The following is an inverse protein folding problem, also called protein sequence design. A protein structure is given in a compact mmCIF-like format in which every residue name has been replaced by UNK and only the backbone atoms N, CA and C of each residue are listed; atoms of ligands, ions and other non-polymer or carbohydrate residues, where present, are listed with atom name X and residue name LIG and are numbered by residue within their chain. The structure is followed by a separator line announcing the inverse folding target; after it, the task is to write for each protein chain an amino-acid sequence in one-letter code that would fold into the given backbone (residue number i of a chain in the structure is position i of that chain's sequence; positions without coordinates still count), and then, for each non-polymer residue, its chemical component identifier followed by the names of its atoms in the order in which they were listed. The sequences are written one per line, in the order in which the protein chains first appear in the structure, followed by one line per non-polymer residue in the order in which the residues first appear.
data_IF_345214771259
#
_entry.id   IF_345214771259
#
_cell.length_a   1.000
_cell.length_b   1.000
_cell.length_c   1.000
_cell.angle_alpha   90.00
_cell.angle_beta   90.00
_cell.angle_gamma   90.00
#
_symmetry.space_group_name_H-M   'P 1'
#
loop_
_entity.id
_entity.type
_entity.pdbx_description
1 polymer ?
#
# COMPACT_ATOMS: atom_id res chain seq x y z
N UNK A 1 10.77 -17.26 -0.87
CA UNK A 1 9.65 -16.88 -1.73
C UNK A 1 9.78 -17.16 -3.43
N UNK A 2 8.62 -17.26 -3.91
CA UNK A 2 8.98 -18.03 -5.19
C UNK A 2 9.55 -16.42 -6.16
N UNK A 3 10.47 -16.68 -7.06
CA UNK A 3 11.13 -16.29 -8.06
C UNK A 3 10.21 -15.06 -8.81
N UNK A 4 8.78 -15.62 -9.15
CA UNK A 4 8.12 -14.96 -10.02
C UNK A 4 6.87 -14.02 -9.18
N UNK A 5 6.84 -14.53 -7.90
CA UNK A 5 6.18 -13.63 -6.86
C UNK A 5 6.85 -12.62 -6.59
N UNK A 6 8.65 -12.62 -6.45
CA UNK A 6 9.41 -11.69 -5.86
C UNK A 6 9.27 -10.42 -7.20
N UNK A 7 9.13 -10.65 -8.95
CA UNK A 7 9.34 -10.03 -9.83
C UNK A 7 7.90 -9.26 -10.01
N UNK A 8 6.82 -10.26 -9.19
CA UNK A 8 5.77 -9.27 -9.63
C UNK A 8 5.58 -7.97 -8.21
N UNK A 9 6.31 -8.19 -7.45
CA UNK A 9 6.30 -7.44 -6.22
C UNK A 9 6.88 -6.21 -6.44
N UNK A 10 8.20 -6.80 -6.76
CA UNK A 10 9.09 -5.44 -7.07
C UNK A 10 8.79 -4.81 -8.01
N UNK A 11 8.18 -5.21 -9.42
CA UNK A 11 7.66 -4.21 -10.76
C UNK A 11 6.69 -3.61 -10.24
N UNK A 12 5.48 -4.16 -9.46
CA UNK A 12 4.58 -3.40 -8.55
C UNK A 12 4.98 -2.22 -7.57
N UNK A 13 5.62 -2.48 -6.82
CA UNK A 13 6.65 -1.67 -6.22
C UNK A 13 6.96 -0.66 -7.01
N UNK A 14 7.95 -0.54 -8.22
CA UNK A 14 8.74 0.21 -8.89
C UNK A 14 7.20 1.24 -9.66
N UNK A 15 6.42 0.59 -10.11
CA UNK A 15 5.18 1.14 -10.37
C UNK A 15 4.11 2.20 -9.68
N UNK A 16 4.12 1.30 -8.46
CA UNK A 16 3.72 2.20 -7.50
C UNK A 16 4.48 3.46 -6.70
N UNK A 17 5.82 3.63 -6.78
CA UNK A 17 6.18 4.46 -6.46
C UNK A 17 5.92 5.78 -7.75
N UNK A 18 6.14 4.94 -8.69
CA UNK A 18 5.74 6.22 -10.02
C UNK A 18 4.43 6.60 -9.59
N UNK A 19 3.09 6.28 -9.58
CA UNK A 19 1.68 6.68 -9.71
C UNK A 19 1.62 7.56 -8.34
N UNK A 20 2.34 7.20 -7.08
CA UNK A 20 2.42 8.13 -5.91
C UNK A 20 3.13 9.47 -6.05
N UNK A 21 4.35 9.60 -7.15
CA UNK A 21 4.64 10.61 -7.11
C UNK A 21 3.96 11.72 -7.99
N UNK A 22 3.13 11.39 -9.43
CA UNK A 22 2.16 11.36 -9.79
C UNK A 22 0.78 12.52 -9.02
N UNK A 23 0.60 11.39 -7.94
CA UNK A 23 -0.37 11.83 -7.27
C UNK A 23 -0.03 12.97 -6.42
N UNK A 24 1.59 12.70 -5.85
CA UNK A 24 1.92 13.85 -4.81
C UNK A 24 1.70 15.38 -5.50
N UNK A 25 1.90 15.35 -6.69
CA UNK A 25 1.40 16.53 -7.58
C UNK A 25 0.51 16.75 -7.61
N UNK A 26 -0.61 16.54 -7.24
CA UNK A 26 -2.18 17.07 -7.20
C UNK A 26 -2.47 17.94 -6.34
N UNK A 27 -3.51 18.59 -6.23
CA UNK A 27 -4.12 19.85 -5.35
C UNK A 27 -4.88 19.05 -4.23
N UNK A 28 -5.93 18.60 -5.04
CA UNK A 28 -6.53 17.83 -3.80
C UNK A 28 -6.40 16.30 -4.08
N UNK A 29 -5.78 15.47 -3.07
CA UNK A 29 -5.52 13.99 -3.56
C UNK A 29 -6.47 13.43 -3.39
N UNK A 30 -7.41 13.35 -2.87
CA UNK A 30 -8.80 12.77 -2.70
C UNK A 30 -9.59 12.96 -3.74
N UNK A 31 -9.93 14.14 -4.31
CA UNK A 31 -10.55 14.16 -5.64
C UNK A 31 -9.82 13.66 -6.44
N UNK A 32 -8.41 13.56 -7.09
CA UNK A 32 -7.50 12.74 -7.39
C UNK A 32 -7.76 11.46 -7.76
N UNK A 33 -7.80 10.98 -6.38
CA UNK A 33 -7.48 9.07 -6.43
C UNK A 33 -8.86 8.75 -6.70
N UNK A 34 -10.22 9.42 -6.45
CA UNK A 34 -11.23 9.22 -6.63
C UNK A 34 -11.81 9.06 -8.33
N UNK A 35 -11.11 10.12 -8.85
CA UNK A 35 -11.07 10.36 -10.34
C UNK A 35 -10.21 8.66 -10.87
N UNK A 36 -9.11 9.32 -10.22
CA UNK A 36 -8.24 7.71 -10.41
C UNK A 36 -8.82 6.33 -10.62
N UNK A 37 -9.48 5.96 -9.11
CA UNK A 37 -10.46 4.97 -8.95
C UNK A 37 -11.54 4.77 -10.09
N UNK A 38 -12.03 5.55 -10.46
CA UNK A 38 -13.23 5.51 -11.61
C UNK A 38 -13.10 5.62 -12.62
N UNK A 39 -11.70 5.95 -13.51
CA UNK A 39 -10.83 5.60 -14.09
C UNK A 39 -10.38 4.02 -14.29
N UNK A 40 -10.04 3.87 -13.42
CA UNK A 40 -9.57 2.43 -12.90
C UNK A 40 -10.62 1.29 -13.98
N UNK A 41 -12.15 1.68 -13.03
CA UNK A 41 -12.66 0.80 -13.33
C UNK A 41 -13.44 0.56 -14.69
N UNK A 42 -13.33 1.91 -15.36
CA UNK A 42 -13.96 2.64 -16.99
C UNK A 42 -12.78 1.33 -17.72
N UNK A 43 -11.02 1.64 -17.53
CA UNK A 43 -10.09 1.02 -18.29
C UNK A 43 -10.31 -0.61 -17.96
N UNK A 44 -10.22 -1.12 -16.79
CA UNK A 44 -10.23 -2.57 -16.76
C UNK A 44 -11.74 -3.23 -16.76
N UNK A 45 -12.70 -2.54 -17.07
CA UNK A 45 -13.83 -3.13 -17.44
C UNK A 45 -14.02 -3.94 -18.60
N UNK A 46 -13.08 -4.20 -19.95
CA UNK A 46 -13.04 -5.14 -20.49
C UNK A 46 -12.46 -6.23 -20.02
N UNK A 47 -11.48 -6.32 -19.43
CA UNK A 47 -10.62 -7.07 -18.15
C UNK A 47 -11.53 -7.87 -17.47
N UNK A 48 -12.41 -7.49 -17.15
CA UNK A 48 -13.50 -7.70 -16.02
C UNK A 48 -14.46 -8.97 -16.49
N UNK A 49 -15.40 -7.83 -17.92
CA UNK A 49 -16.31 -8.70 -18.55
C UNK A 49 -15.60 -9.89 -18.85
N UNK A 50 -14.53 -10.12 -19.88
CA UNK A 50 -13.82 -11.31 -20.09
C UNK A 50 -13.51 -12.46 -19.39
N UNK A 51 -13.22 -12.26 -17.84
CA UNK A 51 -13.51 -13.57 -16.69
C UNK A 51 -14.29 -13.57 -15.82
N UNK A 52 -15.45 -12.96 -16.10
CA UNK A 52 -16.99 -12.69 -15.47
C UNK A 52 -17.44 -13.48 -16.04
N UNK A 53 -17.90 -14.46 -16.90
CA UNK A 53 -18.44 -15.38 -17.30
C UNK A 53 -17.88 -16.76 -16.80
N UNK A 54 -16.51 -16.79 -16.05
CA UNK A 54 -15.62 -17.70 -15.69
C UNK A 54 -15.67 -17.97 -14.49
N UNK A 55 -16.02 -17.40 -14.05
CA UNK A 55 -16.10 -16.81 -12.39
C UNK A 55 -17.56 -16.93 -11.34
N UNK A 56 -17.33 -17.95 -10.49
CA UNK A 56 -18.60 -17.97 -9.90
C UNK A 56 -18.36 -18.12 -8.09
N UNK A 57 -18.69 -16.67 -7.71
CA UNK A 57 -17.98 -16.09 -6.23
C UNK A 57 -19.30 -16.75 -5.17
N UNK A 58 -18.74 -17.52 -4.34
CA UNK A 58 -19.29 -18.04 -3.10
C UNK A 58 -19.74 -17.09 -2.04
N UNK A 59 -20.33 -17.58 -1.25
CA UNK A 59 -20.45 -16.61 0.08
C UNK A 59 -19.42 -16.28 0.32
N UNK A 60 -18.32 -16.83 0.85
CA UNK A 60 -16.92 -16.52 1.50
C UNK A 60 -16.08 -15.50 0.22
N UNK A 61 -16.33 -15.98 -0.91
CA UNK A 61 -15.59 -14.66 -1.64
C UNK A 61 -15.90 -13.74 -1.42
N UNK A 62 -17.89 -13.42 -1.47
CA UNK A 62 -18.36 -12.04 -0.95
C UNK A 62 -18.13 -11.64 0.22
N UNK A 63 -18.04 -11.94 1.06
CA UNK A 63 -17.67 -11.97 2.04
C UNK A 63 -16.29 -11.15 2.28
N UNK A 64 -15.04 -11.74 1.68
CA UNK A 64 -13.93 -10.79 1.73
C UNK A 64 -13.97 -9.79 0.60
N UNK A 65 -14.39 -9.72 -0.18
CA UNK A 65 -14.90 -8.58 -1.25
C UNK A 65 -15.20 -7.11 -0.47
N UNK A 66 -16.49 -7.62 0.44
CA UNK A 66 -17.22 -6.33 1.07
C UNK A 66 -15.98 -6.38 2.38
N UNK A 67 -15.19 -7.29 2.93
CA UNK A 67 -14.31 -6.28 4.26
C UNK A 67 -13.29 -5.93 3.63
N UNK A 68 -12.50 -6.50 2.14
CA UNK A 68 -11.59 -5.50 1.52
C UNK A 68 -11.64 -4.34 1.24
N UNK A 69 -12.97 -4.28 0.70
CA UNK A 69 -13.91 -2.78 0.29
C UNK A 69 -13.40 -1.94 1.37
N UNK A 70 -14.53 -2.33 2.33
CA UNK A 70 -14.61 -2.03 3.58
C UNK A 70 -13.33 -1.42 4.55
N UNK A 71 -11.67 -1.77 4.32
CA UNK A 71 -10.94 -1.63 5.28
C UNK A 71 -10.29 -1.09 4.19
N UNK A 72 -10.35 -1.02 2.56
CA UNK A 72 -9.82 -0.04 1.86
C UNK A 72 -10.56 1.87 2.05
N UNK A 73 -11.40 1.47 2.14
CA UNK A 73 -12.24 2.78 2.91
C UNK A 73 -12.18 3.51 4.05
N UNK A 74 -11.99 2.73 5.22
CA UNK A 74 -11.33 2.93 6.41
C UNK A 74 -9.96 3.89 6.62
N UNK A 75 -9.41 2.91 5.28
CA UNK A 75 -7.45 3.25 5.34
C UNK A 75 -7.35 4.29 5.14
N UNK A 76 -8.36 5.30 3.53
CA UNK A 76 -8.07 6.08 3.20
C UNK A 76 -8.80 7.45 4.32
N UNK A 77 -9.65 6.84 5.18
CA UNK A 77 -9.86 7.92 6.48
C UNK A 77 -9.15 8.13 7.49
N UNK A 78 -8.87 6.83 7.74
CA UNK A 78 -7.38 6.89 9.42
C UNK A 78 -6.46 7.62 8.24
N UNK A 79 -6.05 7.50 7.29
CA UNK A 79 -4.82 7.89 6.68
C UNK A 79 -4.92 9.47 6.44
N UNK A 80 -6.00 9.55 6.26
CA UNK A 80 -6.18 11.31 5.87
C UNK A 80 -6.09 12.25 7.30
N UNK A 81 -7.13 11.17 8.84
CA UNK A 81 -6.65 12.11 9.63
C UNK A 81 -5.62 12.12 10.28
N UNK A 82 -5.11 10.63 10.11
CA UNK A 82 -3.56 11.25 10.47
C UNK A 82 -2.78 12.60 9.82
N UNK A 83 -2.87 12.44 8.74
CA UNK A 83 -1.76 13.42 7.97
C UNK A 83 -2.62 14.91 8.87
N UNK A 84 -3.99 15.18 8.78
CA UNK A 84 -4.26 16.30 9.58
C UNK A 84 -3.97 16.49 10.76
N UNK A 85 -3.07 16.07 11.36
CA UNK A 85 -3.50 15.86 12.89
C UNK A 85 -1.77 16.14 13.50
N UNK A 86 -0.80 15.64 12.51
CA UNK A 86 0.55 15.25 12.64
C UNK A 86 1.46 15.58 11.68
N UNK A 87 3.14 15.40 11.30
CA UNK A 87 4.02 16.14 10.57
C UNK A 87 3.78 14.65 9.89
N UNK A 88 3.91 15.02 8.34
CA UNK A 88 4.31 14.01 7.43
C UNK A 88 5.67 12.90 8.05
N UNK A 89 6.66 13.53 8.36
CA UNK A 89 7.57 12.66 9.05
C UNK A 89 7.50 11.75 10.49
N UNK A 90 6.36 12.01 10.96
CA UNK A 90 6.13 10.96 12.12
C UNK A 90 4.73 10.24 11.66
N UNK A 91 3.79 10.78 10.97
CA UNK A 91 2.60 9.54 10.70
C UNK A 91 3.30 8.83 9.45
N UNK A 92 3.96 9.43 8.43
CA UNK A 92 3.96 8.46 7.56
C UNK A 92 4.85 6.91 7.72
N UNK A 93 5.69 7.28 8.42
CA UNK A 93 7.03 5.93 9.09
C UNK A 93 6.00 4.92 9.71
N UNK A 94 5.37 5.56 10.64
CA UNK A 94 4.28 4.69 11.41
C UNK A 94 2.97 4.14 10.82
N UNK A 95 2.52 4.77 9.89
CA UNK A 95 1.74 4.05 9.13
C UNK A 95 1.76 3.06 8.13
N UNK A 96 2.81 3.36 7.36
CA UNK A 96 3.94 2.55 6.63
C UNK A 96 4.29 1.11 7.23
N UNK A 97 4.85 1.46 8.53
CA UNK A 97 5.76 0.28 9.46
C UNK A 97 4.92 -0.58 9.64
N UNK A 98 4.00 0.20 10.41
CA UNK A 98 2.73 -0.75 11.35
C UNK A 98 2.39 -1.75 10.33
N UNK A 99 2.43 -1.45 9.02
CA UNK A 99 1.67 -2.66 8.30
C UNK A 99 2.68 -3.87 8.41
N UNK A 100 3.42 -3.97 7.47
CA UNK A 100 4.83 -4.72 7.25
C UNK A 100 5.41 -5.12 8.66
N UNK A 101 5.02 -4.42 9.87
CA UNK A 101 4.82 -4.94 11.05
C UNK A 101 3.72 -6.25 11.68
N UNK A 102 2.71 -5.72 11.31
CA UNK A 102 1.26 -6.43 11.61
C UNK A 102 0.73 -7.53 11.09
N UNK A 103 1.61 -7.35 9.56
CA UNK A 103 1.04 -8.46 8.63
C UNK A 103 1.76 -9.92 8.92
N UNK A 104 2.79 -9.96 9.04
CA UNK A 104 3.48 -11.10 9.89
C UNK A 104 2.82 -12.03 10.74
N UNK A 105 2.60 -10.84 11.96
CA UNK A 105 2.27 -11.28 12.97
C UNK A 105 1.09 -12.00 12.89
N UNK A 106 -0.12 -11.30 12.09
CA UNK A 106 -1.96 -11.59 12.20
C UNK A 106 -1.41 -12.90 11.28
N UNK A 107 -0.58 -12.80 9.95
CA UNK A 107 -0.83 -14.13 9.24
C UNK A 107 -0.49 -15.44 9.77
N UNK A 108 1.11 -15.36 10.38
CA UNK A 108 1.32 -16.77 11.61
C UNK A 108 0.11 -16.91 12.62
N UNK A 109 -0.60 -16.24 13.22
CA UNK A 109 -1.32 -16.27 13.96
C UNK A 109 -3.08 -16.86 13.63
N UNK A 110 -3.46 -16.23 12.28
CA UNK A 110 -4.56 -16.04 12.01
C UNK A 110 -4.32 -17.05 10.18
N UNK A 111 -3.27 -17.09 9.74
CA UNK A 111 -3.10 -18.13 8.67
C UNK A 111 -2.46 -19.17 8.50
N UNK A 112 -1.89 -19.34 9.80
CA UNK A 112 -0.81 -20.51 10.17
C UNK A 112 0.34 -20.37 9.50
N UNK A 113 0.89 -19.69 8.19
CA UNK A 113 2.47 -18.92 7.82
C UNK A 113 2.80 -19.49 8.42
N UNK A 114 4.06 -20.25 7.79
CA UNK A 114 5.49 -21.06 8.75
C UNK A 114 6.77 -19.87 7.92
N UNK A 115 7.50 -18.85 8.70
CA UNK A 115 8.16 -18.29 8.36
C UNK A 115 9.85 -18.81 8.54
N UNK A 116 10.47 -18.49 7.27
CA UNK A 116 11.80 -19.09 7.69
C UNK A 116 12.96 -18.09 8.60
N UNK A 117 13.41 -18.55 9.27
CA UNK A 117 14.51 -18.07 10.29
C UNK A 117 15.20 -16.64 9.19
N UNK A 118 15.66 -16.58 7.52
CA UNK A 118 16.04 -16.14 7.08
C UNK A 118 14.71 -14.64 6.50
N UNK A 119 13.09 -15.36 6.28
CA UNK A 119 12.12 -14.04 5.97
C UNK A 119 11.85 -13.56 7.26
N UNK A 120 12.14 -14.03 8.47
CA UNK A 120 11.74 -13.19 9.58
C UNK A 120 12.89 -12.18 9.55
N UNK A 121 14.33 -12.29 9.48
CA UNK A 121 15.36 -11.82 9.57
C UNK A 121 15.42 -10.35 8.52
N UNK A 122 14.97 -10.85 7.26
CA UNK A 122 14.39 -10.12 5.73
C UNK A 122 13.34 -8.86 6.39
N UNK A 123 12.13 -9.52 6.95
CA UNK A 123 11.29 -8.66 7.38
C UNK A 123 11.43 -7.49 8.41
N UNK A 124 12.51 -7.93 9.56
CA UNK A 124 12.79 -7.18 10.73
C UNK A 124 13.74 -5.75 9.96
N UNK A 125 14.87 -6.43 9.18
CA UNK A 125 15.65 -5.25 7.93
C UNK A 125 14.59 -4.26 7.35
N UNK A 126 13.54 -4.76 6.76
CA UNK A 126 12.69 -4.01 5.84
C UNK A 126 12.45 -2.97 7.39
N UNK A 127 11.35 -3.58 8.44
CA UNK A 127 11.46 -2.54 9.14
C UNK A 127 11.38 -1.51 9.23
N UNK A 128 13.23 -2.14 10.10
CA UNK A 128 14.02 -0.80 10.10
C UNK A 128 14.67 -0.53 9.71
N UNK A 129 15.15 -0.74 8.17
CA UNK A 129 14.61 0.36 6.77
C UNK A 129 14.16 1.60 7.07
N UNK A 130 12.82 1.12 6.94
CA UNK A 130 11.36 2.28 7.15
C UNK A 130 11.58 2.53 7.94
N UNK A 131 11.90 2.80 8.94
CA UNK A 131 11.92 3.50 9.99
C UNK A 131 13.16 4.25 10.20
N UNK A 132 14.36 3.72 9.24
CA UNK A 132 15.66 4.84 8.90
C UNK A 132 15.34 5.53 8.00
N UNK A 133 14.89 5.14 7.11
CA UNK A 133 14.86 6.50 5.75
C UNK A 133 14.30 7.71 6.16
N UNK A 134 13.15 7.36 7.49
CA UNK A 134 12.78 8.93 7.86
C UNK A 134 12.76 9.34 9.11
N UNK A 135 14.56 8.72 9.76
CA UNK A 135 15.32 9.28 10.99
C UNK A 135 15.70 10.50 10.42
N UNK A 136 15.65 11.63 11.30
CA UNK A 136 16.29 13.34 11.03
C UNK A 136 17.38 13.21 11.07
N UNK A 137 18.05 12.64 12.40
CA UNK A 137 19.31 12.36 12.62
C UNK A 137 19.65 11.18 13.23
N UNK A 138 20.86 10.29 13.22
CA UNK A 138 21.24 8.86 13.99
C UNK A 138 21.37 9.09 15.63
N UNK A 139 20.47 10.47 15.83
CA UNK A 139 20.43 10.11 17.31
C UNK A 139 19.67 9.22 18.33
N UNK A 140 19.61 8.90 19.11
CA UNK A 140 18.80 8.34 19.70
C UNK A 140 17.33 8.83 20.19
N UNK A 141 17.13 10.33 20.55
CA UNK A 141 16.09 11.27 20.37
C UNK A 141 15.23 10.95 19.27
N UNK A 142 15.93 10.93 17.98
CA UNK A 142 15.16 10.57 16.80
C UNK A 142 14.65 9.47 16.72
N UNK A 143 15.21 8.27 17.15
CA UNK A 143 14.70 7.17 17.12
C UNK A 143 13.33 6.74 17.93
N UNK A 144 13.68 7.27 19.11
CA UNK A 144 12.54 7.40 20.32
C UNK A 144 11.43 8.32 19.88
N UNK A 145 11.28 9.38 19.38
CA UNK A 145 10.29 10.42 18.88
C UNK A 145 8.94 9.72 18.32
N UNK A 146 9.07 8.92 17.21
CA UNK A 146 7.71 8.33 16.89
C UNK A 146 7.14 7.79 17.71
N UNK A 147 7.97 7.15 18.58
CA UNK A 147 7.21 5.95 19.55
C UNK A 147 6.91 6.76 21.08
N UNK A 148 7.35 8.00 21.40
CA UNK A 148 7.50 8.91 22.80
C UNK A 148 5.55 9.52 22.57
N UNK A 149 5.97 10.05 21.17
CA UNK A 149 4.17 10.50 20.64
C UNK A 149 3.29 9.94 20.35
N UNK A 150 3.48 8.72 21.14
CA UNK A 150 2.34 7.69 20.61
C UNK A 150 0.82 8.07 21.44
N UNK A 151 0.91 9.09 22.50
CA UNK A 151 -0.13 10.16 23.31
C UNK A 151 -0.53 10.42 22.71
N UNK A 152 -0.61 11.58 21.26
CA UNK A 152 -0.90 11.88 20.66
C UNK A 152 -1.96 11.76 19.99
N UNK A 153 -3.37 12.09 19.64
CA UNK A 153 -4.10 11.74 18.16
C UNK A 153 -3.64 11.14 16.71
N UNK A 154 -2.51 11.72 16.35
CA UNK A 154 -1.57 11.74 15.08
C UNK A 154 -1.28 10.26 14.81
N UNK A 155 -0.36 9.89 16.18
CA UNK A 155 0.17 8.39 15.83
C UNK A 155 -1.00 7.78 16.06
N UNK A 156 -1.73 7.53 17.00
CA UNK A 156 -3.19 6.59 16.98
C UNK A 156 -3.57 6.08 15.26
N UNK A 157 -4.41 7.52 15.02
CA UNK A 157 -4.24 7.15 13.50
C UNK A 157 -3.37 6.77 12.61
N UNK A 158 -2.48 6.82 12.84
CA UNK A 158 -1.23 6.27 11.87
C UNK A 158 -0.80 5.14 12.09
N UNK A 159 -1.29 4.17 13.51
CA UNK A 159 -1.14 3.32 14.01
C UNK A 159 -2.93 2.33 13.25
N UNK A 160 -3.74 2.81 13.44
CA UNK A 160 -4.75 2.39 12.97
C UNK A 160 -5.13 2.25 11.47
N UNK A 161 -4.25 2.88 10.37
CA UNK A 161 -3.59 2.87 9.16
C UNK A 161 -3.31 1.69 9.17
N UNK A 162 -2.01 1.57 9.53
CA UNK A 162 -1.35 0.09 9.42
C UNK A 162 -2.25 -0.91 9.60
N UNK A 163 -3.21 -0.80 11.07
CA UNK A 163 -4.34 -2.08 11.17
C UNK A 163 -4.87 -2.21 9.60
N UNK A 164 -5.63 -1.00 9.28
CA UNK A 164 -6.01 -1.71 7.90
C UNK A 164 -5.10 -1.88 6.70
N UNK A 165 -4.10 -1.74 6.64
CA UNK A 165 -3.34 -2.50 5.85
C UNK A 165 -2.74 -3.64 6.26
N UNK A 166 -2.80 -4.16 7.22
CA UNK A 166 -3.05 -5.85 7.97
C UNK A 166 -4.24 -6.23 7.45
N UNK A 167 -5.13 -6.00 7.72
CA UNK A 167 -6.56 -6.09 7.51
C UNK A 167 -7.01 -6.37 6.66
N UNK A 168 -6.80 -5.42 5.25
CA UNK A 168 -7.04 -5.88 3.65
C UNK A 168 -5.89 -6.79 3.21
N UNK A 169 -5.11 -6.79 3.53
CA UNK A 169 -4.05 -7.83 3.23
C UNK A 169 -4.24 -9.43 3.65
N UNK A 170 -4.19 -9.85 4.39
CA UNK A 170 -5.02 -10.89 4.99
C UNK A 170 -6.18 -11.16 4.63
N UNK A 171 -7.27 -10.23 4.40
CA UNK A 171 -8.65 -10.70 3.56
C UNK A 171 -8.12 -10.94 2.04
N UNK A 172 -7.23 -10.32 1.70
CA UNK A 172 -6.77 -10.33 0.00
C UNK A 172 -6.06 -11.66 0.13
N UNK A 173 -5.44 -11.90 0.75
CA UNK A 173 -4.82 -13.10 0.76
C UNK A 173 -5.66 -14.24 0.62
N UNK A 174 -6.95 -14.12 1.46
CA UNK A 174 -7.57 -15.76 1.25
C UNK A 174 -8.49 -15.67 0.15
N UNK A 175 -9.37 -13.93 -0.10
CA UNK A 175 -9.63 -13.57 -1.31
C UNK A 175 -9.69 -14.55 -2.81
N UNK A 176 -8.26 -14.19 -3.02
CA UNK A 176 -7.62 -14.31 -4.46
C UNK A 176 -7.50 -15.80 -4.11
N UNK A 177 -7.36 -16.74 -2.81
CA UNK A 177 -7.62 -17.90 -3.41
C UNK A 177 -9.22 -18.69 -3.76
N UNK A 178 -9.82 -17.88 -3.59
CA UNK A 178 -11.13 -17.93 -3.54
C UNK A 178 -11.99 -17.61 -4.58
N UNK A 179 -11.83 -16.25 -5.46
CA UNK A 179 -12.33 -15.23 -6.40
C UNK A 179 -11.07 -15.12 -7.06
N UNK A 180 -11.05 -15.23 -8.70
CA UNK A 180 -9.93 -14.95 -9.55
C UNK A 180 -9.49 -13.74 -9.58
N UNK A 181 -8.21 -13.37 -9.11
CA UNK A 181 -7.56 -12.05 -9.29
C UNK A 181 -8.29 -10.58 -9.88
N UNK A 182 -8.21 -10.46 -11.42
CA UNK A 182 -8.81 -9.93 -12.22
C UNK A 182 -9.99 -9.45 -11.51
N UNK A 183 -11.23 -10.62 -11.38
CA UNK A 183 -12.55 -10.37 -10.87
C UNK A 183 -12.46 -9.49 -9.53
N UNK A 184 -11.48 -10.28 -8.77
CA UNK A 184 -11.35 -9.97 -7.25
C UNK A 184 -11.36 -8.32 -6.99
N UNK A 185 -10.04 -8.11 -7.73
CA UNK A 185 -9.30 -6.89 -7.80
C UNK A 185 -10.94 -5.01 -8.50
N UNK A 186 -11.36 -5.75 -9.27
CA UNK A 186 -11.87 -5.21 -10.19
C UNK A 186 -13.51 -4.75 -9.39
N UNK A 187 -13.88 -6.01 -8.65
CA UNK A 187 -14.92 -5.65 -7.70
C UNK A 187 -14.73 -4.59 -6.19
N UNK A 188 -13.65 -5.18 -5.69
CA UNK A 188 -13.01 -4.40 -4.99
C UNK A 188 -13.03 -2.78 -5.41
N UNK A 189 -11.91 -2.51 -6.16
CA UNK A 189 -12.53 -1.06 -6.53
C UNK A 189 -13.57 -0.23 -6.82
N UNK A 190 -14.50 -1.17 -7.05
CA UNK A 190 -16.29 -0.02 -7.54
C UNK A 190 -16.60 -0.74 -5.78
N UNK A 191 -16.13 -1.16 -5.32
CA UNK A 191 -16.95 -1.60 -3.70
C UNK A 191 -16.34 -0.16 -3.45
N UNK A 192 -15.22 0.58 -2.88
CA UNK A 192 -14.39 1.17 -3.12
C UNK A 192 -14.69 2.77 -3.26
N UNK A 193 -15.03 2.53 -4.65
CA UNK A 193 -15.31 3.78 -5.22
C UNK A 193 -16.95 4.14 -4.87
N UNK A 194 -17.84 3.17 -4.62
CA UNK A 194 -18.96 3.42 -4.27
C UNK A 194 -18.98 3.79 -2.43
N UNK A 195 -17.96 3.13 -2.01
CA UNK A 195 -18.23 4.02 -0.43
C UNK A 195 -17.27 4.97 -0.03
N UNK A 196 -16.72 5.72 -1.20
CA UNK A 196 -16.31 6.80 -1.12
C UNK A 196 -16.44 8.14 -1.65
N UNK A 197 -17.25 7.61 -2.64
CA UNK A 197 -18.06 8.53 -3.53
C UNK A 197 -19.30 9.58 -2.56
N UNK A 198 -19.87 9.06 -1.71
CA UNK A 198 -21.24 9.66 -0.91
C UNK A 198 -19.85 11.20 -0.07
N UNK A 199 -18.58 10.48 0.65
CA UNK A 199 -17.97 11.10 1.40
C UNK A 199 -16.92 12.58 0.36
N UNK A 200 -17.03 12.42 -0.69
CA UNK A 200 -16.16 13.08 -1.76
C UNK A 200 -17.36 13.97 -2.18
N UNK A 201 -18.34 13.40 -2.53
CA UNK A 201 -19.45 14.50 -3.40
C UNK A 201 -19.39 15.32 -2.27
N UNK A 202 -19.49 14.92 -0.90
CA UNK A 202 -20.25 16.20 0.22
C UNK A 202 -18.85 16.72 0.56
N UNK A 203 -17.94 16.42 0.50
CA UNK A 203 -16.53 17.11 0.84
C UNK A 203 -15.35 17.68 0.09
N UNK A 204 -15.66 17.56 -1.09
CA UNK A 204 -14.92 17.59 -2.40
C UNK A 204 -15.52 17.99 -4.16
N UNK A 205 -16.65 18.04 -3.91
CA UNK A 205 -17.17 18.15 -5.31
C UNK A 205 -17.07 19.35 -6.05
N UNK A 206 -16.32 20.40 -4.98
CA UNK A 206 -15.70 21.33 -6.09
C UNK A 206 -13.94 21.31 -6.45
N UNK A 207 -13.61 20.63 -5.60
CA UNK A 207 -12.16 19.94 -6.07
C UNK A 207 -12.12 18.68 -7.70
N UNK A 208 -13.31 17.99 -7.66
CA UNK A 208 -12.99 17.37 -8.84
C UNK A 208 -13.44 17.56 -10.04
N UNK A 209 -13.84 18.86 -10.01
CA UNK A 209 -13.74 19.85 -11.40
C UNK A 209 -12.21 20.30 -11.66
N UNK A 210 -11.58 20.79 -10.79
CA UNK A 210 -10.60 21.64 -10.62
C UNK A 210 -9.76 20.56 -11.03
N UNK A 211 -9.43 19.61 -10.44
CA UNK A 211 -8.66 18.32 -10.63
C UNK A 211 -8.71 17.63 -11.58
N UNK A 212 -9.85 17.66 -12.43
CA UNK A 212 -10.34 16.61 -13.47
C UNK A 212 -9.54 17.55 -14.81
N UNK A 213 -9.89 19.12 -14.99
CA UNK A 213 -9.26 19.86 -15.90
C UNK A 213 -8.01 20.20 -15.69
N UNK A 214 -6.94 20.21 -14.78
CA UNK A 214 -5.66 20.75 -14.69
C UNK A 214 -4.92 19.22 -14.78
N UNK A 215 -4.93 18.01 -13.80
CA UNK A 215 -4.46 16.90 -14.07
C UNK A 215 -5.04 15.66 -15.13
N UNK A 216 -5.90 15.76 -16.26
CA UNK A 216 -6.60 14.62 -16.78
C UNK A 216 -5.54 13.72 -17.16
N UNK A 217 -4.69 14.34 -17.32
CA UNK A 217 -3.65 12.79 -18.44
C UNK A 217 -2.94 11.86 -17.20
N UNK A 218 -2.95 12.92 -15.95
CA UNK A 218 -2.06 11.87 -14.50
C UNK A 218 -3.11 11.27 -13.89
N UNK A 219 -4.30 11.90 -13.84
CA UNK A 219 -5.72 10.76 -13.51
C UNK A 219 -5.52 9.61 -14.22
N UNK A 220 -5.46 10.10 -15.68
CA UNK A 220 -5.93 8.33 -16.78
C UNK A 220 -4.58 7.50 -16.30
N UNK A 221 -3.22 7.97 -16.25
CA UNK A 221 -1.85 7.28 -16.06
C UNK A 221 -2.17 6.63 -14.91
N UNK A 222 -2.32 7.44 -13.82
CA UNK A 222 -2.60 7.05 -12.13
C UNK A 222 -3.67 5.74 -12.51
N UNK A 223 -5.35 6.38 -13.11
CA UNK A 223 -6.23 5.00 -13.04
C UNK A 223 -6.05 4.05 -13.49
N UNK A 224 -5.20 3.00 -14.87
CA UNK A 224 -4.34 2.34 -14.89
C UNK A 224 -3.43 1.49 -14.34
N UNK A 225 -2.10 2.68 -13.45
CA UNK A 225 -1.61 2.50 -13.03
C UNK A 225 -2.00 1.90 -11.23
N UNK A 226 -2.62 2.22 -10.87
CA UNK A 226 -3.28 1.81 -9.37
C UNK A 226 -3.62 -0.07 -9.65
N UNK A 227 -4.72 0.06 -10.39
CA UNK A 227 -5.27 -0.92 -10.25
C UNK A 227 -4.35 -2.10 -10.63
N UNK A 228 -3.62 -1.82 -11.94
CA UNK A 228 -2.36 -2.93 -12.86
C UNK A 228 -1.67 -3.42 -11.49
N UNK A 229 -1.05 -2.13 -10.68
CA UNK A 229 -0.33 -2.29 -9.87
C UNK A 229 -0.79 -3.13 -8.29
N UNK A 230 -1.88 -3.14 -8.67
CA UNK A 230 -2.46 -3.86 -7.06
C UNK A 230 -2.82 -5.29 -7.41
N UNK A 231 -3.06 -5.13 -9.12
CA UNK A 231 -3.41 -6.82 -9.91
C UNK A 231 -2.08 -7.74 -9.50
N UNK A 232 -1.00 -7.13 -9.91
CA UNK A 232 0.18 -8.11 -10.02
C UNK A 232 0.75 -8.37 -8.31
N UNK A 233 0.02 -7.21 -7.14
CA UNK A 233 0.33 -7.99 -5.63
C UNK A 233 -1.04 -8.90 -5.45
N UNK A 234 -1.80 -8.99 -6.38
CA UNK A 234 -3.10 -10.24 -6.01
C UNK A 234 -2.44 -11.57 -6.30
N UNK A 235 -2.00 -11.67 -7.56
CA UNK A 235 -0.95 -12.82 -8.37
C UNK A 235 -0.08 -12.98 -7.49
N UNK A 236 0.72 -12.10 -6.68
CA UNK A 236 1.65 -12.78 -5.99
C UNK A 236 1.34 -13.19 -4.85
N UNK A 237 0.09 -12.74 -4.21
CA UNK A 237 -0.31 -13.24 -3.24
C UNK A 237 -1.13 -14.74 -3.21
N UNK A 238 -1.31 -14.70 -4.24
CA UNK A 238 -1.22 -16.65 -4.29
C UNK A 238 -0.57 -17.59 -4.53
N UNK A 239 0.23 -16.77 -5.06
CA UNK A 239 1.58 -17.78 -5.08
C UNK A 239 2.65 -17.36 -4.25
N UNK A 240 2.51 -16.48 -2.85
CA UNK A 240 3.51 -16.76 -1.93
C UNK A 240 2.59 -16.03 -0.53
N UNK A 241 3.55 -16.22 0.57
CA UNK A 241 2.96 -15.79 1.90
C UNK A 241 2.64 -14.34 1.78
N UNK A 242 1.71 -13.95 2.80
CA UNK A 242 0.98 -12.60 2.51
C UNK A 242 2.74 -11.94 3.42
N UNK A 243 2.83 -12.35 4.40
CA UNK A 243 3.95 -11.78 5.54
C UNK A 243 5.24 -11.11 4.39
N UNK A 244 5.77 -12.14 3.37
CA UNK A 244 6.80 -11.71 2.75
C UNK A 244 6.81 -10.57 1.32
N UNK A 245 5.13 -11.00 0.43
CA UNK A 245 4.44 -9.82 -0.35
C UNK A 245 4.68 -8.51 0.41
N UNK A 246 3.71 -8.62 1.78
CA UNK A 246 3.86 -7.44 2.36
C UNK A 246 4.91 -6.61 2.66
N UNK A 247 5.82 -7.45 3.04
CA UNK A 247 7.21 -6.86 3.49
C UNK A 247 8.10 -6.23 2.01
N UNK A 248 7.72 -7.04 1.07
CA UNK A 248 8.72 -7.02 0.01
C UNK A 248 8.37 -5.45 -0.90
N UNK A 249 6.78 -5.02 -0.96
CA UNK A 249 5.99 -4.22 -1.26
C UNK A 249 7.04 -2.89 -0.74
N UNK A 250 7.22 -3.02 0.61
CA UNK A 250 7.92 -1.71 0.92
C UNK A 250 9.03 -1.38 -0.02
N UNK A 251 9.65 -2.10 -0.94
CA UNK A 251 10.81 -1.35 -1.49
C UNK A 251 10.40 -0.04 -2.29
N UNK A 252 8.96 0.39 -2.54
CA UNK A 252 8.69 1.10 -3.12
C UNK A 252 9.08 2.39 -2.40
N UNK A 253 9.14 2.35 -1.37
CA UNK A 253 9.94 3.57 -0.37
C UNK A 253 11.18 3.77 -0.85
N UNK A 254 12.09 3.15 -1.01
CA UNK A 254 13.80 2.80 -1.75
C UNK A 254 13.45 3.43 -3.01
N UNK A 255 12.19 3.40 -4.08
CA UNK A 255 12.20 3.96 -5.41
C UNK A 255 11.80 5.14 -5.41
N UNK A 256 11.23 5.60 -4.55
CA UNK A 256 10.31 6.85 -4.03
C UNK A 256 11.71 7.68 -3.29
N UNK A 257 12.41 7.44 -2.53
CA UNK A 257 13.68 7.90 -2.11
C UNK A 257 14.73 8.33 -3.06
N UNK A 258 15.16 7.57 -4.05
CA UNK A 258 16.03 7.20 -5.16
C UNK A 258 15.25 8.81 -5.86
N UNK A 259 13.77 8.68 -6.06
CA UNK A 259 13.44 9.83 -7.26
C UNK A 259 13.72 11.25 -6.05
N UNK A 260 13.20 11.27 -4.71
CA UNK A 260 13.24 12.46 -3.65
C UNK A 260 14.68 13.28 -4.08
N UNK A 261 15.55 11.88 -3.67
CA UNK A 261 17.72 12.65 -3.60
C UNK A 261 18.06 12.55 -5.07
N UNK A 262 17.53 12.04 -6.23
CA UNK A 262 18.00 12.59 -7.55
C UNK A 262 17.34 13.57 -8.14
N UNK A 263 16.01 13.84 -7.80
CA UNK A 263 15.39 14.68 -8.88
C UNK A 263 14.65 15.87 -8.07
N UNK A 264 14.59 15.41 -6.48
CA UNK A 264 13.87 16.98 -5.98
C UNK A 264 14.96 17.29 -4.81
N UNK A 265 16.10 16.91 -5.20
CA UNK A 265 17.46 17.03 -3.94
C UNK A 265 17.46 17.28 -2.53
N UNK A 266 16.21 16.57 -1.94
CA UNK A 266 16.21 16.25 -0.46
C UNK A 266 17.37 15.98 0.45
N UNK A 267 17.14 16.61 1.62
CA UNK A 267 18.01 16.53 2.33
C UNK A 267 18.12 15.22 3.38
N UNK A 268 19.09 14.90 4.21
CA UNK A 268 19.58 14.06 4.99
C UNK A 268 20.27 12.14 4.16
N UNK A 269 20.36 12.81 2.75
CA UNK A 269 20.46 11.61 2.14
C UNK A 269 21.61 10.42 2.57
N UNK A 270 22.18 10.87 3.42
CA UNK A 270 23.03 9.12 4.05
C UNK A 270 22.27 8.40 5.20
N UNK A 271 21.15 9.09 5.54
CA UNK A 271 20.26 8.19 6.48
C UNK A 271 19.34 7.15 5.77
N UNK A 272 18.64 8.26 4.53
CA UNK A 272 17.38 7.38 3.58
C UNK A 272 18.31 6.72 3.09
N UNK A 273 19.84 6.53 2.33
CA UNK A 273 20.34 5.53 1.63
C UNK A 273 20.83 4.26 2.54
N UNK A 274 21.22 4.41 3.99
CA UNK A 274 21.20 3.36 4.52
C UNK A 274 20.04 2.73 4.88
N UNK A 275 19.01 3.35 5.34
CA UNK A 275 17.48 3.02 5.30
C UNK A 275 16.70 1.70 4.02
N UNK A 276 17.83 2.46 2.88
CA UNK A 276 17.32 1.88 1.61
C UNK A 276 18.24 0.48 1.22
N UNK A 277 19.00 0.69 1.68
CA UNK A 277 19.94 -0.49 1.51
C UNK A 277 19.39 -1.57 2.70
N UNK A 278 19.16 -1.48 3.69
CA UNK A 278 18.78 -2.39 4.91
C UNK A 278 17.19 -2.97 4.27
N UNK A 279 16.14 -2.20 3.33
CA UNK A 279 14.65 -2.38 2.91
C UNK A 279 15.48 -3.60 1.63
N UNK A 280 16.86 -3.24 0.82
CA UNK A 280 17.22 -3.94 0.09
C UNK A 280 17.83 -5.16 0.22
N UNK A 281 18.99 -5.28 1.42
CA UNK A 281 18.99 -6.43 1.79
C UNK A 281 17.78 -7.43 2.92
N UNK A 282 17.48 -7.19 3.28
CA UNK A 282 16.19 -7.57 3.31
C UNK A 282 14.88 -8.38 2.68
N UNK A 283 14.99 -7.68 1.45
CA UNK A 283 13.99 -8.55 0.48
C UNK A 283 14.92 -9.66 0.00
N UNK A 284 16.47 -9.23 0.01
CA UNK A 284 17.55 -10.28 -0.93
C UNK A 284 17.18 -11.95 0.29
N UNK A 285 17.04 -11.22 1.32
CA UNK A 285 16.86 -12.12 2.65
C UNK A 285 15.51 -13.51 2.15
N UNK A 286 14.39 -12.33 1.71
CA UNK A 286 13.28 -12.76 1.48
C UNK A 286 13.08 -13.58 0.59
N UNK A 287 13.78 -13.18 -0.73
CA UNK A 287 14.13 -13.38 -1.52
C UNK A 287 14.62 -15.41 -1.48
N UNK A 288 15.91 -14.97 -0.88
CA UNK A 288 16.60 -16.71 -0.46
C UNK A 288 15.89 -17.50 0.08
N UNK A 289 14.80 -17.13 1.23
CA UNK A 289 14.11 -17.52 1.88
C UNK A 289 12.99 -19.02 1.16
N UNK A 290 13.51 -20.05 0.99
CA UNK A 290 12.53 -20.76 0.96
C UNK A 290 11.78 -21.69 1.43
#
# INVERSE_FOLDING_TARGET
MTGTALLLVLFAAFLHSFWNYLTKKSRNKIAFIWWAILFSTIIFLPMFLYYWPMVTISSAGWSCLVATGFFHAIYFWFMSGAYQRGDLSLVYPLSRGSGPMLVPILAVLLLNEQLSALGVLGIILIIVGIFGIHLRSFSIQSVREPFMTIRGGASLWALCTGGTIAGYSLVDKIGVQIVHPPVYIYLQFVIALLLLTPWVIVNAHVDLKKEWKINKIKILCVGFLVLFTYLMILFALQISKVSYVAAVREVSIVFSTLIGIGWLQEKNAPQKLLGAVLICSGVVLIGLSH
#
